data_IF_302109189460
#
_entry.id   IF_302109189460
#
_cell.length_a   1.000
_cell.length_b   1.000
_cell.length_c   1.000
_cell.angle_alpha   90.00
_cell.angle_beta   90.00
_cell.angle_gamma   90.00
#
_symmetry.space_group_name_H-M   'P 1'
#
loop_
_entity.id
_entity.type
_entity.pdbx_description
1 polymer ?
#
# COMPACT_ATOMS: atom_id res chain seq x y z
N UNK A 1 6.05 -18.66 0.22
CA UNK A 1 6.55 -17.12 0.00
C UNK A 1 7.50 -17.22 0.41
N UNK A 2 8.29 -16.92 -0.18
CA UNK A 2 9.82 -16.12 0.60
C UNK A 2 9.58 -15.31 1.80
N UNK A 3 10.48 -15.18 2.68
CA UNK A 3 10.02 -14.14 3.68
C UNK A 3 10.66 -12.83 3.22
N UNK A 4 11.54 -12.72 2.63
CA UNK A 4 11.56 -11.26 1.84
C UNK A 4 10.68 -10.64 1.20
N UNK A 5 9.86 -11.29 0.29
CA UNK A 5 8.52 -11.38 -0.23
C UNK A 5 7.42 -11.38 0.89
N UNK A 6 7.57 -11.35 2.18
CA UNK A 6 6.36 -11.47 3.06
C UNK A 6 6.94 -9.84 3.78
N UNK A 7 8.68 -9.29 3.90
CA UNK A 7 9.17 -8.30 4.38
C UNK A 7 8.13 -6.95 3.45
N UNK A 8 8.38 -7.46 2.07
CA UNK A 8 7.81 -6.42 1.15
C UNK A 8 6.60 -6.08 1.01
N UNK A 9 5.93 -7.53 1.13
CA UNK A 9 4.46 -6.84 1.00
C UNK A 9 3.98 -6.50 2.66
N UNK A 10 4.86 -6.50 3.66
CA UNK A 10 4.35 -5.52 4.92
C UNK A 10 4.65 -3.72 4.52
N UNK A 11 5.37 -3.90 4.33
CA UNK A 11 5.94 -2.50 3.53
C UNK A 11 5.03 -1.93 2.45
N UNK A 12 4.27 -2.48 1.57
CA UNK A 12 3.56 -2.36 0.47
C UNK A 12 2.23 -1.88 1.20
N UNK A 13 1.58 -2.79 2.40
CA UNK A 13 0.21 -2.23 3.26
C UNK A 13 0.56 -1.49 4.07
N UNK A 14 1.63 -0.87 4.38
CA UNK A 14 1.47 0.58 5.05
C UNK A 14 2.04 1.55 4.19
N UNK A 15 2.49 1.71 3.60
CA UNK A 15 2.41 2.23 2.04
C UNK A 15 1.02 2.43 1.40
N UNK A 16 0.29 1.83 1.25
CA UNK A 16 -1.17 2.13 0.84
C UNK A 16 -1.89 2.57 1.77
N UNK A 17 -1.72 2.20 3.08
CA UNK A 17 -2.93 2.97 3.71
C UNK A 17 -2.20 4.52 4.38
N UNK A 18 -0.92 4.55 4.16
CA UNK A 18 -0.18 6.27 3.62
C UNK A 18 -0.45 7.12 2.69
N UNK A 19 -0.53 6.21 1.65
CA UNK A 19 -1.56 6.63 0.28
C UNK A 19 -2.92 6.96 0.42
N UNK A 20 -3.66 6.21 0.58
CA UNK A 20 -4.80 6.11 1.12
C UNK A 20 -5.52 6.99 1.50
N UNK A 21 -4.94 7.28 2.97
CA UNK A 21 -5.14 7.76 4.18
C UNK A 21 -4.14 8.98 4.68
N UNK A 22 -3.64 10.04 3.60
CA UNK A 22 -2.84 10.64 3.68
C UNK A 22 -2.61 12.00 4.76
N UNK A 23 -3.24 12.16 5.60
CA UNK A 23 -4.01 13.17 6.13
C UNK A 23 -3.85 12.72 8.33
N UNK A 24 -2.39 12.45 8.41
CA UNK A 24 -1.73 11.62 9.55
C UNK A 24 -1.26 12.53 10.67
N UNK A 25 -0.84 13.79 10.32
CA UNK A 25 -0.87 15.13 11.29
C UNK A 25 1.10 14.68 11.13
N UNK A 26 1.58 15.48 12.42
CA UNK A 26 2.83 15.35 12.35
C UNK A 26 3.84 14.11 13.10
N UNK A 27 2.63 13.11 13.99
CA UNK A 27 2.88 11.73 14.34
C UNK A 27 2.72 11.02 13.11
N UNK A 28 2.66 10.59 11.85
CA UNK A 28 2.26 9.77 11.05
C UNK A 28 3.47 8.94 10.49
N UNK A 29 4.84 10.13 10.53
CA UNK A 29 5.97 9.08 10.05
C UNK A 29 6.83 8.37 11.06
N UNK A 30 6.42 8.67 12.01
CA UNK A 30 7.06 8.50 13.45
C UNK A 30 6.21 6.95 13.83
N UNK A 31 4.83 7.07 13.49
CA UNK A 31 3.85 5.85 13.73
C UNK A 31 4.32 4.99 11.81
N UNK A 32 4.61 5.59 11.27
CA UNK A 32 5.07 4.59 10.05
C UNK A 32 6.62 3.89 10.36
N UNK A 33 7.20 4.19 10.64
CA UNK A 33 8.88 3.90 10.96
C UNK A 33 8.59 2.96 11.90
N UNK A 34 7.83 3.33 13.35
CA UNK A 34 7.86 2.08 14.35
C UNK A 34 6.84 0.80 13.72
N UNK A 35 5.47 1.01 13.52
CA UNK A 35 4.79 0.45 12.69
C UNK A 35 5.51 -1.05 12.00
N UNK A 36 6.27 -0.03 10.96
CA UNK A 36 6.93 -1.54 9.93
C UNK A 36 8.25 -1.83 10.72
N UNK A 37 8.72 -1.64 11.89
CA UNK A 37 9.77 -2.18 12.36
C UNK A 37 8.87 -3.17 13.07
N UNK A 38 8.01 -2.96 14.13
CA UNK A 38 7.16 -4.02 14.99
C UNK A 38 6.37 -4.95 13.76
N UNK A 39 5.80 -4.74 12.68
CA UNK A 39 5.49 -6.00 11.84
C UNK A 39 5.86 -6.98 11.16
N UNK A 40 7.54 -6.47 10.88
CA UNK A 40 8.63 -6.91 10.22
C UNK A 40 9.15 -8.32 11.24
N UNK A 41 9.33 -7.63 12.29
CA UNK A 41 9.84 -8.29 13.43
C UNK A 41 8.07 -9.62 14.11
N UNK A 42 7.25 -9.03 14.23
CA UNK A 42 6.37 -10.00 13.93
C UNK A 42 6.03 -10.46 12.91
N UNK A 43 6.09 -10.76 11.66
CA UNK A 43 5.98 -11.10 10.74
C UNK A 43 6.84 -12.69 10.21
N UNK A 44 8.48 -12.48 10.93
CA UNK A 44 9.85 -12.76 11.07
C UNK A 44 8.72 -13.98 12.09
N UNK A 45 8.55 -13.80 13.55
CA UNK A 45 8.13 -14.59 14.31
C UNK A 45 7.21 -16.04 13.77
N UNK A 46 5.87 -15.14 13.10
CA UNK A 46 4.81 -16.01 12.24
C UNK A 46 5.22 -16.55 11.68
N UNK A 47 6.47 -16.38 10.37
CA UNK A 47 6.68 -16.93 9.35
C UNK A 47 7.82 -17.88 10.27
N UNK A 48 8.36 -18.11 10.91
CA UNK A 48 9.12 -18.95 11.75
C UNK A 48 7.76 -20.17 12.23
N UNK A 49 6.82 -19.87 12.79
CA UNK A 49 5.72 -20.71 14.33
C UNK A 49 5.22 -21.24 12.39
N UNK A 50 4.88 -20.72 11.44
CA UNK A 50 3.97 -21.23 10.25
C UNK A 50 4.75 -22.06 9.51
N UNK A 51 5.82 -21.85 9.60
CA UNK A 51 6.93 -23.70 8.87
C UNK A 51 6.87 -24.49 10.05
N UNK A 52 7.04 -24.30 11.82
CA UNK A 52 6.75 -25.30 12.11
C UNK A 52 5.15 -26.11 12.02
N UNK A 53 4.00 -25.03 11.77
CA UNK A 53 2.94 -25.79 11.72
C UNK A 53 2.75 -26.27 10.16
N UNK A 54 3.35 -26.10 9.16
CA UNK A 54 3.42 -26.69 7.97
C UNK A 54 3.38 -28.07 7.84
N UNK A 55 4.64 -28.67 8.95
CA UNK A 55 5.10 -29.93 8.90
C UNK A 55 3.70 -30.35 9.38
N UNK A 56 2.50 -30.14 9.78
CA UNK A 56 1.46 -30.40 9.90
C UNK A 56 0.10 -30.45 8.92
N UNK A 57 -0.05 -29.51 8.20
CA UNK A 57 -0.77 -28.93 7.10
C UNK A 57 -0.11 -27.82 6.22
N UNK A 58 -0.29 -27.82 4.98
CA UNK A 58 0.61 -26.88 4.05
C UNK A 58 -0.80 -25.87 4.58
N UNK A 59 -2.04 -26.37 4.18
CA UNK A 59 -2.71 -25.28 4.22
C UNK A 59 -3.16 -24.28 5.71
N UNK A 60 -3.02 -24.83 6.70
CA UNK A 60 -2.56 -24.31 8.19
C UNK A 60 -1.25 -23.59 8.47
N UNK A 61 -0.43 -23.71 7.74
CA UNK A 61 1.06 -22.82 7.61
C UNK A 61 0.43 -21.55 6.28
N UNK A 62 -0.52 -21.48 5.45
CA UNK A 62 -1.04 -20.48 4.80
C UNK A 62 -2.02 -19.68 5.58
N UNK A 63 -2.85 -20.33 5.97
CA UNK A 63 -3.97 -19.73 6.93
C UNK A 63 -3.73 -18.55 7.82
N UNK A 64 -2.32 -18.72 8.85
CA UNK A 64 -1.55 -18.30 9.89
C UNK A 64 -1.01 -17.14 9.20
N UNK A 65 -0.72 -17.18 7.85
CA UNK A 65 0.27 -16.24 7.20
C UNK A 65 -0.93 -15.15 6.69
N UNK A 66 -1.75 -15.71 6.24
CA UNK A 66 -3.42 -14.82 6.11
C UNK A 66 -4.22 -13.69 6.89
N UNK A 67 -4.10 -14.33 8.21
CA UNK A 67 -4.29 -13.90 9.54
C UNK A 67 -3.60 -12.73 10.26
N UNK A 68 -2.52 -13.22 9.94
CA UNK A 68 -1.28 -12.25 10.44
C UNK A 68 -1.27 -10.84 9.68
N UNK A 69 -1.33 -10.89 8.29
CA UNK A 69 -1.79 -10.02 7.51
C UNK A 69 -3.10 -9.59 7.78
N UNK A 70 -4.01 -9.81 7.77
CA UNK A 70 -5.34 -9.23 7.86
C UNK A 70 -5.58 -8.78 9.24
N UNK A 71 -4.83 -8.96 10.62
CA UNK A 71 -4.25 -8.52 12.07
C UNK A 71 -3.89 -7.33 11.95
N UNK A 72 -2.77 -7.07 10.63
CA UNK A 72 -1.56 -6.03 10.49
C UNK A 72 -2.73 -4.82 9.48
N UNK A 73 -3.62 -5.19 8.91
CA UNK A 73 -4.20 -4.02 8.12
C UNK A 73 -5.66 -3.79 8.70
N UNK A 74 -5.90 -4.83 9.86
CA UNK A 74 -7.20 -3.73 10.34
C UNK A 74 -6.52 -3.16 12.26
N UNK A 75 -5.28 -3.53 12.47
CA UNK A 75 -4.17 -2.97 13.53
C UNK A 75 -4.02 -1.39 12.91
N UNK A 76 -3.70 -1.11 11.58
CA UNK A 76 -3.10 -0.32 11.05
C UNK A 76 -4.67 1.23 10.89
N UNK A 77 -5.18 0.05 9.92
CA UNK A 77 -6.88 0.95 10.10
C UNK A 77 -7.05 1.65 11.80
N UNK A 78 -7.12 1.10 12.63
CA UNK A 78 -7.66 1.55 13.90
C UNK A 78 -6.71 2.05 14.32
N UNK A 79 -5.23 2.23 14.40
CA UNK A 79 -4.23 2.88 15.35
C UNK A 79 -3.64 4.19 14.64
N UNK A 80 -3.82 3.80 13.00
CA UNK A 80 -2.97 4.92 12.12
C UNK A 80 -3.41 6.19 13.12
N UNK A 81 -2.58 7.65 12.92
CA UNK A 81 -3.18 8.59 13.05
C UNK A 81 -3.45 9.46 12.05
N UNK A 82 -4.68 10.08 12.68
CA UNK A 82 -5.54 11.22 12.09
C UNK A 82 -5.60 12.47 12.36
N UNK A 83 -5.37 13.07 11.47
CA UNK A 83 -5.93 14.43 11.78
C UNK A 83 -7.08 15.54 12.78
N UNK A 84 -8.16 14.69 11.90
CA UNK A 84 -9.69 14.89 12.18
C UNK A 84 -10.02 13.46 13.12
N UNK A 85 -9.08 13.31 13.83
CA UNK A 85 -9.00 12.62 14.97
C UNK A 85 -9.90 10.96 14.95
N UNK A 86 -10.42 10.42 13.82
CA UNK A 86 -11.25 9.55 13.02
C UNK A 86 -10.60 8.17 12.73
N UNK A 87 -10.52 7.55 12.89
CA UNK A 87 -9.72 6.15 12.73
C UNK A 87 -9.64 6.09 11.16
N UNK A 88 -8.87 5.25 10.57
CA UNK A 88 -9.06 4.94 9.23
C UNK A 88 -10.58 3.78 9.16
N UNK A 89 -10.46 3.04 10.25
CA UNK A 89 -11.34 1.74 10.39
C UNK A 89 -12.92 2.63 10.33
N UNK A 90 -13.22 3.48 11.66
CA UNK A 90 -14.39 4.24 11.00
C UNK A 90 -14.57 4.95 9.89
N UNK A 91 -13.70 5.24 9.65
CA UNK A 91 -13.63 5.88 7.76
C UNK A 91 -14.56 4.58 7.24
N UNK A 92 -14.16 3.80 7.13
CA UNK A 92 -14.12 2.33 5.98
C UNK A 92 -15.68 1.76 6.58
N UNK A 93 -15.59 1.82 7.87
CA UNK A 93 -17.16 1.84 8.55
C UNK A 93 -18.47 3.14 7.87
N UNK A 94 -17.91 3.96 8.10
CA UNK A 94 -18.67 4.90 7.25
C UNK A 94 -18.95 5.05 5.76
N UNK A 95 -18.06 4.40 5.01
CA UNK A 95 -18.04 4.22 3.60
C UNK A 95 -17.25 5.57 2.52
N UNK A 96 -16.58 6.02 3.53
CA UNK A 96 -15.74 7.15 3.50
C UNK A 96 -14.28 6.45 2.70
N UNK A 97 -13.99 5.83 0.94
CA UNK A 97 -12.95 5.72 0.92
C UNK A 97 -12.26 6.71 0.06
N UNK A 98 -10.41 6.33 0.36
CA UNK A 98 -9.50 7.68 -0.63
C UNK A 98 -10.55 7.79 -2.21
N UNK A 99 -10.83 8.85 -2.71
CA UNK A 99 -10.99 9.21 -3.95
C UNK A 99 -9.80 9.65 -4.67
N UNK A 100 -9.79 10.20 -5.78
CA UNK A 100 -8.42 10.51 -6.96
C UNK A 100 -7.32 11.60 -5.88
N UNK A 101 -8.42 12.62 -5.70
CA UNK A 101 -7.78 13.64 -5.07
C UNK A 101 -6.70 13.48 -3.47
N UNK A 102 -7.18 12.58 -3.14
CA UNK A 102 -7.12 11.79 -1.83
C UNK A 102 -5.71 10.87 -2.31
N UNK A 103 -6.17 10.29 -2.81
CA UNK A 103 -4.71 9.24 -3.59
C UNK A 103 -4.08 10.15 -3.95
N UNK A 104 -3.47 11.04 -5.05
CA UNK A 104 -2.54 11.73 -5.48
C UNK A 104 -1.93 12.86 -4.48
N UNK A 105 -3.22 13.43 -3.46
CA UNK A 105 -2.24 14.11 -2.30
C UNK A 105 -1.54 13.02 -1.53
N UNK A 106 -1.81 11.78 -1.31
CA UNK A 106 -0.69 10.67 -0.78
C UNK A 106 0.37 10.28 -1.24
N UNK A 107 0.54 9.97 -2.44
CA UNK A 107 1.28 10.49 -3.52
C UNK A 107 2.56 11.12 -3.64
N UNK A 108 1.97 12.91 -3.36
CA UNK A 108 2.79 13.51 -3.31
C UNK A 108 3.86 13.23 -1.90
N UNK A 109 3.48 12.92 -0.96
CA UNK A 109 3.81 12.66 0.46
C UNK A 109 5.48 11.76 0.03
N UNK A 110 5.63 10.94 -1.05
CA UNK A 110 6.31 9.98 -1.54
C UNK A 110 7.31 10.51 -2.29
N UNK A 111 7.04 12.28 -2.60
CA UNK A 111 7.46 12.72 -3.64
C UNK A 111 7.23 12.37 -5.71
N UNK A 112 6.06 11.72 -5.41
CA UNK A 112 5.57 10.52 -6.50
C UNK A 112 4.61 12.13 -7.15
N UNK A 113 5.32 12.82 -8.20
CA UNK A 113 3.95 13.98 -9.01
C UNK A 113 3.44 13.49 -10.38
N UNK A 114 2.14 12.87 -10.01
CA UNK A 114 1.43 12.01 -10.78
C UNK A 114 0.73 12.59 -11.59
N UNK A 115 0.57 13.78 -11.57
CA UNK A 115 0.30 14.61 -12.89
C UNK A 115 1.21 15.14 -13.80
N UNK A 116 2.11 15.61 -13.07
CA UNK A 116 3.65 15.51 -14.15
C UNK A 116 3.65 14.76 -14.72
N UNK A 117 3.73 13.24 -14.25
CA UNK A 117 4.10 11.99 -15.15
C UNK A 117 3.00 11.44 -16.31
N UNK A 118 1.53 11.61 -15.34
CA UNK A 118 0.52 11.46 -16.77
C UNK A 118 0.49 12.40 -17.99
N UNK A 119 0.68 13.71 -17.69
CA UNK A 119 1.19 14.75 -18.87
C UNK A 119 1.99 14.56 -19.68
N UNK A 120 2.89 14.30 -19.37
CA UNK A 120 3.92 13.87 -19.93
C UNK A 120 3.99 12.26 -20.94
N UNK A 121 3.79 11.71 -20.11
CA UNK A 121 3.46 10.06 -21.05
C UNK A 121 1.89 10.52 -21.99
N UNK A 122 1.35 11.37 -21.85
CA UNK A 122 -0.34 11.61 -22.76
C UNK A 122 0.53 12.05 -23.77
N UNK A 123 1.43 13.07 -23.82
CA UNK A 123 2.33 14.11 -24.54
C UNK A 123 3.03 13.40 -25.36
N UNK A 124 3.88 12.04 -25.40
CA UNK A 124 4.13 10.83 -25.64
C UNK A 124 3.59 10.46 -26.57
N UNK A 125 2.51 9.68 -26.15
CA UNK A 125 1.40 9.22 -26.71
C UNK A 125 1.08 9.44 -27.90
N UNK A 126 0.57 10.97 -27.93
CA UNK A 126 -0.15 11.89 -28.77
C UNK A 126 0.93 12.21 -30.23
N UNK A 127 2.12 12.22 -29.39
CA UNK A 127 3.00 12.10 -30.68
C UNK A 127 3.43 10.80 -31.34
N UNK A 128 3.41 9.69 -30.88
CA UNK A 128 3.34 8.04 -31.30
C UNK A 128 2.05 8.19 -32.59
N UNK A 129 1.07 8.26 -31.36
CA UNK A 129 0.36 8.00 -32.40
C UNK A 129 -0.30 8.95 -33.82
N UNK A 130 0.04 10.16 -33.47
CA UNK A 130 0.27 11.34 -34.87
C UNK A 130 1.17 10.50 -35.51
N UNK A 131 2.52 10.16 -35.37
CA UNK A 131 3.53 9.87 -35.83
C UNK A 131 3.23 8.26 -36.83
N UNK A 132 2.35 7.17 -36.14
CA UNK A 132 1.46 6.47 -36.79
C UNK A 132 0.44 6.85 -38.00
N UNK A 133 -0.24 7.71 -37.47
CA UNK A 133 -1.18 8.18 -38.62
C UNK A 133 -0.62 8.89 -40.02
N UNK A 134 0.55 9.66 -39.06
CA UNK A 134 1.16 10.30 -40.71
C UNK A 134 1.90 9.29 -41.65
N UNK A 135 2.28 8.26 -41.30
CA UNK A 135 3.07 6.55 -41.45
C UNK A 135 1.60 6.11 -42.63
N UNK A 136 0.63 5.60 -41.90
CA UNK A 136 -0.65 5.40 -42.78
C UNK A 136 -1.54 6.27 -43.95
N UNK A 137 -0.87 7.45 -43.94
CA UNK A 137 -1.72 8.73 -44.87
C UNK A 137 -0.39 8.41 -46.08
N UNK A 138 0.70 8.41 -45.81
CA UNK A 138 1.59 8.21 -47.08
C UNK A 138 1.91 6.97 -47.50
N UNK A 139 0.93 5.86 -47.45
CA UNK A 139 0.88 4.70 -48.02
C UNK A 139 -0.54 4.23 -49.43
#
# INVERSE_FOLDING_TARGET
MSLIIKIIAVAIVHLLFFASYPETGPSGNYYLAVSLLVWSVFIIFVNTCAKLVKLVSGALGLAVNLAAFALMGLAIAATMPQRDHTSVLEKLRARRYPDGDTLRSGMLRFGVKLDADIKTNMKGLDSEVNKAIKKLKED
#
